data_IF_775119966124
#
_entry.id   IF_775119966124
#
_cell.length_a   1.000
_cell.length_b   1.000
_cell.length_c   1.000
_cell.angle_alpha   90.00
_cell.angle_beta   90.00
_cell.angle_gamma   90.00
#
_symmetry.space_group_name_H-M   'P 1'
#
loop_
_entity.id
_entity.type
_entity.pdbx_description
1 polymer ?
#
# COMPACT_ATOMS: atom_id res chain seq x y z
N UNK A 1 0.00 -1.62 10.42
CA UNK A 1 1.04 -3.05 9.34
C UNK A 1 1.57 -2.15 8.25
N UNK A 2 2.90 -1.66 7.64
CA UNK A 2 3.13 -0.71 6.56
C UNK A 2 2.60 -1.64 5.09
N UNK A 3 1.99 -2.24 5.30
CA UNK A 3 1.71 -2.95 4.19
C UNK A 3 0.41 -2.62 3.49
N UNK A 4 0.12 -1.72 2.98
CA UNK A 4 -1.51 -1.41 2.68
C UNK A 4 -1.56 -1.72 1.03
N UNK A 5 -2.06 -2.64 0.34
CA UNK A 5 -1.85 -2.45 -0.83
C UNK A 5 -2.62 -1.67 -1.72
N UNK A 6 -3.27 -1.97 -3.03
CA UNK A 6 -4.18 -0.68 -3.47
C UNK A 6 -5.73 -1.04 -3.21
N UNK A 7 -6.15 0.12 -2.77
CA UNK A 7 -7.68 -0.17 -2.49
C UNK A 7 -8.06 1.26 -3.86
N UNK A 8 -9.24 0.21 -3.70
CA UNK A 8 -10.29 0.67 -5.09
C UNK A 8 -11.83 1.25 -4.24
N UNK A 9 -12.37 2.82 -4.03
CA UNK A 9 -12.78 2.78 -3.26
C UNK A 9 -13.67 2.71 -1.70
N UNK A 10 -12.65 2.29 -1.30
CA UNK A 10 -12.35 2.25 0.26
C UNK A 10 -11.45 2.38 1.03
N UNK A 11 -10.36 3.21 1.38
CA UNK A 11 -9.22 2.42 2.16
C UNK A 11 -9.60 1.84 3.89
N UNK A 12 -9.08 0.67 3.70
CA UNK A 12 -9.32 -0.24 5.17
C UNK A 12 -8.74 -0.10 5.79
N UNK A 13 -7.37 0.34 5.97
CA UNK A 13 -6.13 -0.08 7.15
C UNK A 13 -5.51 0.94 7.84
N UNK A 14 -5.27 1.89 7.02
CA UNK A 14 -4.70 3.12 7.74
C UNK A 14 -5.39 4.89 7.88
N UNK A 15 -5.94 4.69 8.68
CA UNK A 15 -7.11 6.09 8.93
C UNK A 15 -6.19 7.02 8.96
N UNK A 16 -5.98 8.27 8.17
CA UNK A 16 -5.42 9.59 8.61
C UNK A 16 -5.78 9.56 10.26
N UNK A 17 -7.06 10.19 10.38
CA UNK A 17 -7.81 10.05 11.78
C UNK A 17 -8.29 9.09 12.51
N UNK A 18 -7.67 8.75 12.97
CA UNK A 18 -8.35 8.03 14.24
C UNK A 18 -9.94 7.80 14.86
N UNK A 19 -9.58 9.51 15.50
CA UNK A 19 -10.83 9.83 16.18
C UNK A 19 -12.26 9.94 14.68
N UNK A 20 -12.06 10.35 14.30
CA UNK A 20 -13.46 9.86 12.77
C UNK A 20 -13.28 8.77 12.26
N UNK A 21 -12.21 8.12 12.16
CA UNK A 21 -12.36 6.11 11.70
C UNK A 21 -13.64 5.62 13.34
N UNK A 22 -12.58 5.84 14.33
CA UNK A 22 -13.64 5.10 15.61
C UNK A 22 -14.87 5.82 15.37
N UNK A 23 -15.45 6.68 15.24
CA UNK A 23 -16.76 7.11 15.28
C UNK A 23 -17.68 6.72 14.00
N UNK A 24 -16.84 7.06 12.58
CA UNK A 24 -17.39 6.83 11.71
C UNK A 24 -17.55 5.72 10.58
N UNK A 25 -16.13 4.89 10.97
CA UNK A 25 -15.56 4.58 10.01
C UNK A 25 -14.73 4.59 8.60
N UNK A 26 -14.46 3.93 7.81
CA UNK A 26 -14.15 5.00 6.62
C UNK A 26 -15.29 4.93 5.67
N UNK A 27 -15.65 6.04 4.65
CA UNK A 27 -16.57 6.81 4.03
C UNK A 27 -15.95 6.09 2.78
N UNK A 28 -17.17 5.12 2.43
CA UNK A 28 -16.85 4.35 1.17
C UNK A 28 -17.33 4.93 -0.12
N UNK A 29 -16.70 4.77 -1.29
CA UNK A 29 -17.16 5.27 -2.57
C UNK A 29 -19.31 4.97 -2.61
N UNK A 30 -19.97 5.44 -2.48
CA UNK A 30 -21.32 4.99 -3.16
C UNK A 30 -22.16 5.15 -4.47
N UNK A 31 -20.98 5.50 -5.21
CA UNK A 31 -21.30 5.14 -6.42
C UNK A 31 -20.57 3.89 -7.34
N UNK A 32 -21.17 3.76 -9.06
CA UNK A 32 -20.69 2.56 -9.72
C UNK A 32 -19.32 2.91 -10.13
N UNK A 33 -18.51 2.14 -10.06
CA UNK A 33 -17.12 1.57 -10.21
C UNK A 33 -17.41 0.71 -11.55
N UNK A 34 -17.52 1.70 -13.07
CA UNK A 34 -17.62 0.45 -13.97
C UNK A 34 -15.60 0.08 -14.46
N UNK A 35 -14.74 0.26 -14.02
CA UNK A 35 -13.40 0.19 -14.53
C UNK A 35 -12.39 0.90 -13.66
N UNK A 36 -11.35 0.15 -13.51
CA UNK A 36 -10.23 0.48 -13.06
C UNK A 36 -8.82 -0.33 -13.60
N UNK A 37 -8.24 0.42 -14.01
CA UNK A 37 -6.97 -0.14 -14.18
C UNK A 37 -5.87 0.51 -13.96
N UNK A 38 -5.65 -0.25 -12.81
CA UNK A 38 -3.70 0.24 -12.30
C UNK A 38 -2.63 -0.88 -12.73
N UNK A 39 -1.32 0.15 -13.75
CA UNK A 39 0.08 -0.21 -14.28
C UNK A 39 1.01 0.25 -13.63
N UNK A 40 1.58 -0.11 -12.40
CA UNK A 40 2.71 0.56 -11.73
C UNK A 40 3.58 0.47 -13.26
N UNK A 41 4.42 1.91 -13.22
CA UNK A 41 5.46 2.15 -13.67
C UNK A 41 7.06 1.38 -12.57
N UNK A 42 8.17 1.70 -13.30
CA UNK A 42 9.25 1.74 -12.89
C UNK A 42 8.74 1.97 -10.82
N UNK A 43 9.40 1.00 -10.30
CA UNK A 43 9.56 1.92 -8.95
C UNK A 43 10.66 3.26 -8.64
N UNK A 44 10.23 3.92 -7.90
CA UNK A 44 11.45 5.36 -7.58
C UNK A 44 12.92 4.70 -6.95
N UNK A 45 13.87 5.45 -7.17
CA UNK A 45 15.29 4.89 -7.20
C UNK A 45 15.73 4.80 -5.48
N UNK A 46 14.78 5.26 -4.89
CA UNK A 46 14.91 4.84 -3.33
C UNK A 46 13.97 3.60 -2.98
N UNK A 47 13.20 3.14 -3.68
CA UNK A 47 12.23 2.01 -3.03
C UNK A 47 12.67 0.86 -3.07
N UNK A 48 12.31 0.23 -1.73
CA UNK A 48 12.96 -0.66 -1.26
C UNK A 48 13.13 -2.02 -1.92
N UNK A 49 11.64 -1.77 -2.72
CA UNK A 49 12.15 -3.22 -3.82
C UNK A 49 13.05 -3.14 -4.51
N UNK A 50 14.00 -2.50 -5.01
CA UNK A 50 15.03 -2.31 -5.46
C UNK A 50 16.57 -2.44 -4.75
N UNK A 51 16.19 -2.56 -3.61
CA UNK A 51 17.04 -2.91 -2.95
C UNK A 51 17.18 -4.87 -2.58
N UNK A 52 15.75 -5.19 -2.52
CA UNK A 52 15.75 -6.86 -2.42
C UNK A 52 16.45 -7.73 -2.78
N UNK A 53 16.79 -7.54 -3.52
CA UNK A 53 18.30 -8.70 -3.85
C UNK A 53 19.24 -8.38 -3.09
N UNK A 54 20.37 -7.22 -2.83
CA UNK A 54 20.51 -6.59 -2.53
C UNK A 54 21.08 -7.08 -0.83
N UNK A 55 19.71 -6.83 -0.23
CA UNK A 55 19.51 -7.22 0.92
C UNK A 55 19.26 -9.13 1.17
N UNK A 56 19.19 -9.82 -0.12
CA UNK A 56 18.72 -10.74 0.26
C UNK A 56 20.31 -11.59 0.23
N UNK A 57 21.08 -10.95 -0.46
CA UNK A 57 22.54 -11.36 -1.04
C UNK A 57 23.39 -11.29 0.43
N UNK A 58 23.44 -10.11 1.07
CA UNK A 58 23.83 -9.59 2.60
C UNK A 58 23.65 -10.54 3.24
N UNK A 59 22.29 -11.25 3.78
CA UNK A 59 21.14 -11.80 4.61
C UNK A 59 22.28 -13.41 4.38
N UNK A 60 22.75 -13.89 2.76
CA UNK A 60 23.37 -15.14 2.54
C UNK A 60 24.90 -15.11 3.13
N UNK A 61 25.41 -14.05 2.92
CA UNK A 61 26.83 -13.72 3.59
C UNK A 61 27.08 -14.02 5.08
N UNK A 62 25.95 -13.39 5.50
CA UNK A 62 26.18 -13.69 7.12
C UNK A 62 25.88 -15.12 7.98
N UNK A 63 25.73 -16.09 7.21
CA UNK A 63 25.68 -17.73 7.39
C UNK A 63 26.71 -18.01 7.33
#
# INVERSE_FOLDING_TARGET
APFEGIDVGLDRRSPVCWKVYERHGSFPFTGTIHSVRYQPGDPAPDSPTNFLEVLRDWGRSME
#
